data_IF_573904081876
#
_entry.id   IF_573904081876
#
_cell.length_a   1.000
_cell.length_b   1.000
_cell.length_c   1.000
_cell.angle_alpha   90.00
_cell.angle_beta   90.00
_cell.angle_gamma   90.00
#
_symmetry.space_group_name_H-M   'P 1'
#
loop_
_entity.id
_entity.type
_entity.pdbx_description
1 polymer ?
#
# COMPACT_ATOMS: atom_id res chain seq x y z
N UNK A 1 17.31 8.39 19.77
CA UNK A 1 16.26 7.31 20.28
C UNK A 1 15.37 6.76 19.05
N UNK A 2 15.33 7.33 17.87
CA UNK A 2 14.90 7.17 16.76
C UNK A 2 15.62 5.96 15.54
N UNK A 3 17.03 5.87 15.85
CA UNK A 3 17.77 5.20 14.94
C UNK A 3 17.59 3.75 15.04
N UNK A 4 17.32 3.31 17.05
CA UNK A 4 17.33 1.90 17.32
C UNK A 4 15.77 1.36 16.90
N UNK A 5 14.77 2.03 16.29
CA UNK A 5 13.57 1.57 16.35
C UNK A 5 13.28 1.31 14.67
N UNK A 6 14.14 1.99 14.19
CA UNK A 6 14.51 1.98 12.93
C UNK A 6 15.38 0.38 12.79
N UNK A 7 16.54 0.30 13.09
CA UNK A 7 17.43 -0.93 12.88
C UNK A 7 16.24 -2.14 13.53
N UNK A 8 15.64 -1.95 14.35
CA UNK A 8 14.74 -3.24 15.10
C UNK A 8 13.65 -3.52 13.26
N UNK A 9 13.24 -2.23 13.13
CA UNK A 9 12.19 -2.25 11.80
C UNK A 9 12.35 -3.39 10.64
N UNK A 10 13.91 -2.39 10.38
CA UNK A 10 15.17 -3.22 9.28
C UNK A 10 15.04 -4.93 9.34
N UNK A 11 15.85 -4.94 10.24
CA UNK A 11 16.24 -5.99 10.56
C UNK A 11 15.06 -7.06 10.57
N UNK A 12 13.59 -6.78 10.94
CA UNK A 12 12.40 -7.66 11.00
C UNK A 12 12.12 -7.99 10.06
N UNK A 13 11.95 -6.44 9.05
CA UNK A 13 11.61 -6.64 8.15
C UNK A 13 12.66 -7.70 6.63
N UNK A 14 13.67 -7.65 6.64
CA UNK A 14 14.78 -8.46 6.27
C UNK A 14 14.45 -9.95 6.55
N UNK A 15 14.27 -10.41 7.99
CA UNK A 15 14.21 -11.58 8.19
C UNK A 15 12.53 -12.43 7.57
N UNK A 16 11.54 -11.39 7.96
CA UNK A 16 10.32 -12.01 8.07
C UNK A 16 9.43 -11.16 6.28
N UNK A 17 9.65 -10.24 5.85
CA UNK A 17 8.64 -9.45 5.00
C UNK A 17 9.96 -8.81 4.15
N UNK A 18 11.23 -9.48 3.43
CA UNK A 18 12.21 -8.60 2.77
C UNK A 18 11.41 -8.07 1.60
N UNK A 19 10.37 -8.11 1.37
CA UNK A 19 9.63 -7.58 -0.04
C UNK A 19 9.63 -5.64 0.46
N UNK A 20 9.18 -5.55 2.14
CA UNK A 20 8.70 -4.07 2.68
C UNK A 20 10.14 -3.30 2.65
N UNK A 21 11.84 -4.27 2.54
CA UNK A 21 12.83 -3.37 2.85
C UNK A 21 12.87 -2.38 1.63
N UNK A 22 12.42 -2.16 0.68
CA UNK A 22 12.87 -0.58 -0.02
C UNK A 22 11.78 0.14 0.55
N UNK A 23 10.63 0.11 1.43
CA UNK A 23 9.71 0.85 2.05
C UNK A 23 10.13 1.43 3.11
N UNK A 24 10.93 0.82 4.05
CA UNK A 24 11.78 0.89 5.35
C UNK A 24 13.18 1.52 5.14
N UNK A 25 13.71 1.47 3.80
CA UNK A 25 14.78 2.05 3.35
C UNK A 25 13.94 3.68 2.78
N UNK A 26 13.07 3.90 2.14
CA UNK A 26 12.40 5.32 2.01
C UNK A 26 12.07 6.00 3.10
N UNK A 27 11.34 5.58 4.41
CA UNK A 27 11.11 5.90 5.31
C UNK A 27 12.44 6.70 6.01
N UNK A 28 13.69 5.45 6.48
CA UNK A 28 15.02 5.71 7.23
C UNK A 28 15.55 6.73 7.08
N UNK A 29 15.85 7.07 4.80
CA UNK A 29 16.62 7.67 4.12
C UNK A 29 16.15 8.48 4.17
N UNK A 30 14.35 9.21 3.23
CA UNK A 30 14.22 10.24 2.80
C UNK A 30 12.85 10.84 3.63
N UNK A 31 12.81 9.92 5.09
CA UNK A 31 11.82 10.66 6.01
C UNK A 31 10.49 10.36 4.89
N UNK A 32 9.97 9.63 4.28
CA UNK A 32 8.82 9.22 4.06
C UNK A 32 7.95 8.89 4.90
N UNK A 33 6.61 9.33 4.95
CA UNK A 33 5.55 8.87 5.76
C UNK A 33 5.31 7.59 5.16
N UNK A 34 4.61 6.81 6.10
CA UNK A 34 4.17 5.59 5.96
C UNK A 34 3.01 5.33 6.73
N UNK A 35 1.52 4.88 6.60
CA UNK A 35 0.81 4.56 7.12
C UNK A 35 0.52 3.25 6.57
N UNK A 36 0.03 2.23 7.39
CA UNK A 36 -0.70 0.49 7.77
C UNK A 36 -2.07 1.02 8.03
N UNK A 37 -2.80 0.47 6.94
CA UNK A 37 -4.52 0.34 7.06
C UNK A 37 -4.85 -1.14 6.26
N UNK A 38 -4.56 -1.78 8.49
CA UNK A 38 -5.35 -3.50 8.77
C UNK A 38 -6.73 -3.54 8.17
N UNK A 39 -6.88 -5.00 7.93
CA UNK A 39 -7.92 -5.35 7.15
C UNK A 39 -9.81 -5.10 8.58
N UNK A 40 -10.87 -4.44 8.07
CA UNK A 40 -11.76 -3.76 8.84
C UNK A 40 -11.27 -2.51 9.47
N UNK A 41 -10.09 -1.71 9.58
CA UNK A 41 -9.60 -1.15 10.34
C UNK A 41 -11.06 0.46 10.42
N UNK A 42 -11.18 1.08 11.89
CA UNK A 42 -11.97 2.09 11.44
C UNK A 42 -10.96 3.25 12.14
N UNK A 43 -12.25 4.39 11.43
CA UNK A 43 -11.05 5.81 11.88
C UNK A 43 -9.91 6.12 10.95
N UNK A 44 -10.47 5.84 9.58
CA UNK A 44 -9.00 6.31 8.88
C UNK A 44 -8.25 7.47 8.78
N UNK A 45 -9.59 8.58 9.10
CA UNK A 45 -9.29 10.13 8.45
C UNK A 45 -7.76 10.11 9.41
N UNK A 46 -8.23 9.88 11.04
CA UNK A 46 -7.42 10.70 11.90
C UNK A 46 -5.77 10.38 11.55
N UNK A 47 -5.22 9.17 10.66
CA UNK A 47 -3.93 9.25 9.93
C UNK A 47 -3.83 9.62 8.91
N UNK A 48 -4.82 9.63 8.21
CA UNK A 48 -4.70 10.77 6.90
C UNK A 48 -4.25 12.08 7.10
N UNK A 49 -4.91 12.82 7.87
CA UNK A 49 -4.52 14.02 8.56
C UNK A 49 -3.16 14.69 8.89
N UNK A 50 -2.56 13.27 9.37
CA UNK A 50 -1.24 12.88 9.88
C UNK A 50 -0.20 12.92 8.96
N UNK A 51 -0.41 13.06 7.64
CA UNK A 51 0.21 12.78 6.99
C UNK A 51 0.84 13.88 6.12
N UNK A 52 2.17 14.02 6.02
CA UNK A 52 2.89 14.69 5.39
C UNK A 52 3.23 14.17 4.20
N UNK A 53 3.78 15.05 2.98
CA UNK A 53 4.06 14.54 1.61
C UNK A 53 5.10 14.64 1.78
N UNK A 54 6.00 13.78 0.70
CA UNK A 54 5.53 12.61 0.36
C UNK A 54 5.46 11.41 1.37
N UNK A 55 4.52 10.62 0.95
CA UNK A 55 3.80 9.29 1.88
C UNK A 55 3.97 8.05 1.06
N UNK A 56 4.03 6.73 1.91
CA UNK A 56 3.00 5.97 1.15
C UNK A 56 1.75 5.13 2.40
N UNK A 57 0.70 4.83 1.59
CA UNK A 57 -0.14 4.29 2.80
C UNK A 57 0.39 2.67 1.95
N UNK A 58 -0.14 1.60 2.98
CA UNK A 58 -0.49 0.40 2.97
C UNK A 58 -1.85 -0.49 3.15
N UNK A 59 -2.45 -0.26 2.64
CA UNK A 59 -4.10 -1.50 2.94
C UNK A 59 -3.35 -3.11 2.86
N UNK A 60 -3.70 -3.40 3.70
CA UNK A 60 -3.98 -5.31 4.33
C UNK A 60 -5.31 -5.55 4.22
N UNK A 61 -5.59 -6.52 3.08
CA UNK A 61 -6.97 -6.87 3.01
C UNK A 61 -6.90 -8.42 2.25
N UNK A 62 -5.46 -8.91 2.86
CA UNK A 62 -5.23 -9.89 2.35
C UNK A 62 -4.90 -11.43 3.99
N UNK A 63 -5.50 -10.94 4.80
CA UNK A 63 -5.24 -11.90 5.96
C UNK A 63 -5.77 -13.08 5.99
N UNK A 64 -6.65 -13.78 6.56
CA UNK A 64 -7.49 -14.74 6.27
C UNK A 64 -8.25 -14.82 5.06
N UNK A 65 -8.75 -14.09 4.80
CA UNK A 65 -9.43 -13.81 3.54
C UNK A 65 -9.41 -12.51 3.13
N UNK A 66 -9.93 -11.78 1.92
CA UNK A 66 -10.14 -11.08 1.14
C UNK A 66 -11.55 -10.08 1.60
N UNK A 67 -11.67 -9.50 2.12
CA UNK A 67 -13.16 -8.63 2.46
C UNK A 67 -13.29 -7.49 1.22
N UNK A 68 -12.19 -7.11 0.84
CA UNK A 68 -12.49 -6.19 -0.33
C UNK A 68 -12.96 -4.72 -0.27
N UNK A 69 -13.08 -3.40 -0.54
CA UNK A 69 -13.23 -2.04 -0.31
C UNK A 69 -14.63 -2.07 0.91
N UNK A 70 -15.37 -2.95 0.62
CA UNK A 70 -16.49 -2.51 1.12
C UNK A 70 -16.63 -2.54 3.01
N UNK A 71 -15.31 -3.26 3.40
CA UNK A 71 -15.49 -2.99 4.69
C UNK A 71 -15.12 -1.78 5.19
N UNK A 72 -14.46 -0.87 4.24
CA UNK A 72 -14.12 0.06 5.18
C UNK A 72 -15.46 1.13 4.69
N UNK A 73 -14.81 2.52 5.07
CA UNK A 73 -15.90 3.63 5.05
C UNK A 73 -15.39 4.07 3.57
N UNK A 74 -16.18 4.34 2.93
CA UNK A 74 -16.34 4.19 1.60
C UNK A 74 -15.28 6.04 1.55
N UNK A 75 -15.95 6.55 1.70
CA UNK A 75 -15.74 8.55 2.15
C UNK A 75 -14.17 8.45 2.35
N UNK A 76 -13.76 7.89 2.93
CA UNK A 76 -12.07 7.67 3.52
C UNK A 76 -11.20 6.50 2.57
N UNK A 77 -11.85 5.77 2.00
CA UNK A 77 -11.04 5.01 1.00
C UNK A 77 -10.97 6.02 -0.56
N UNK A 78 -11.59 6.88 -0.46
CA UNK A 78 -12.02 7.58 -1.88
C UNK A 78 -11.19 9.06 -1.74
N UNK A 79 -11.13 9.42 -0.30
CA UNK A 79 -10.52 10.51 -0.04
C UNK A 79 -8.91 10.20 -0.37
N UNK A 80 -8.66 9.11 0.29
CA UNK A 80 -7.01 8.42 0.59
C UNK A 80 -6.86 8.12 -0.80
N UNK A 81 -7.46 7.47 -1.78
CA UNK A 81 -7.26 7.34 -3.55
C UNK A 81 -7.20 8.55 -3.89
N UNK A 82 -7.77 9.73 -3.48
CA UNK A 82 -7.73 11.01 -4.35
C UNK A 82 -6.27 11.71 -4.18
N UNK A 83 -5.81 11.54 -2.63
CA UNK A 83 -4.23 11.63 -2.76
C UNK A 83 -3.35 11.16 -3.00
N UNK A 84 -3.14 10.38 -3.67
CA UNK A 84 -2.07 9.34 -3.96
C UNK A 84 -1.79 9.43 -5.50
N UNK A 85 -0.67 9.44 -5.76
CA UNK A 85 -0.22 10.26 -7.71
C UNK A 85 -0.15 8.77 -7.97
N UNK A 86 0.22 7.38 -7.37
CA UNK A 86 -0.20 5.72 -8.32
C UNK A 86 -0.31 4.75 -6.93
N UNK A 87 -0.86 3.25 -7.45
CA UNK A 87 -1.36 2.51 -6.65
C UNK A 87 -0.54 1.34 -7.36
N UNK A 88 0.15 -0.03 -6.55
CA UNK A 88 0.28 -0.92 -6.70
C UNK A 88 -0.85 -2.01 -6.12
N UNK A 89 -1.94 -2.67 -6.91
CA UNK A 89 -2.53 -3.07 -6.71
C UNK A 89 -2.10 -4.90 -6.68
N UNK A 90 -2.00 -5.92 -5.29
CA UNK A 90 -0.96 -6.58 -5.36
C UNK A 90 -2.21 -8.13 -4.84
N UNK A 91 -2.18 -8.83 -5.42
CA UNK A 91 -3.29 -10.24 -5.79
C UNK A 91 -2.69 -11.93 -5.60
N UNK A 92 -0.96 -11.45 -5.63
CA UNK A 92 -0.35 -12.87 -5.57
C UNK A 92 0.82 -12.46 -4.62
N UNK A 93 1.48 -13.72 -4.35
CA UNK A 93 2.68 -13.45 -3.19
C UNK A 93 2.88 -12.02 -3.70
N UNK A 94 3.99 -11.59 -2.45
CA UNK A 94 4.17 -10.01 -2.71
C UNK A 94 5.37 -9.81 -3.37
N UNK A 95 5.10 -9.26 -4.85
CA UNK A 95 6.79 -8.61 -5.36
C UNK A 95 7.58 -8.08 -5.38
N UNK A 96 8.64 -8.14 -4.97
CA UNK A 96 9.90 -6.55 -4.50
C UNK A 96 9.30 -5.60 -4.98
N UNK A 97 9.19 -5.91 -6.32
CA UNK A 97 9.72 -5.09 -7.21
C UNK A 97 8.55 -4.03 -7.48
N UNK A 98 7.22 -4.43 -6.82
CA UNK A 98 5.88 -3.41 -6.67
C UNK A 98 6.46 -2.58 -5.80
N UNK A 99 7.05 -2.75 -4.56
CA UNK A 99 7.54 -2.14 -3.06
C UNK A 99 8.20 -1.24 -3.51
N UNK A 100 9.02 -1.59 -4.71
CA UNK A 100 10.64 -0.84 -5.05
C UNK A 100 9.97 0.02 -5.97
N UNK A 101 9.21 0.11 -6.82
CA UNK A 101 8.32 0.78 -7.59
C UNK A 101 7.62 2.02 -6.61
N UNK A 102 6.69 2.13 -5.48
CA UNK A 102 6.32 2.54 -4.89
C UNK A 102 7.30 3.67 -4.16
N UNK A 103 8.26 2.92 -3.59
CA UNK A 103 9.17 3.20 -2.57
C UNK A 103 9.81 4.46 -3.49
N UNK A 104 10.26 3.99 -5.03
CA UNK A 104 11.26 5.25 -5.07
C UNK A 104 10.13 6.31 -5.60
N UNK A 105 9.08 5.74 -6.13
CA UNK A 105 7.96 7.14 -6.56
C UNK A 105 7.48 8.36 -5.44
N UNK A 106 7.62 7.61 -3.94
CA UNK A 106 8.02 8.29 -2.80
C UNK A 106 8.67 9.07 -3.14
N UNK A 107 10.40 8.56 -2.97
CA UNK A 107 11.14 9.29 -2.89
C UNK A 107 11.66 10.26 -3.73
N UNK A 108 10.91 10.28 -5.43
CA UNK A 108 10.43 11.13 -6.19
C UNK A 108 9.65 12.11 -5.77
N UNK A 109 9.14 12.13 -4.58
CA UNK A 109 8.22 13.42 -4.01
C UNK A 109 6.78 13.02 -4.42
N UNK A 110 5.84 11.87 -4.63
CA UNK A 110 5.12 11.50 -5.46
C UNK A 110 4.27 10.80 -4.39
N UNK A 111 3.07 10.58 -3.81
CA UNK A 111 2.32 9.89 -3.02
C UNK A 111 2.17 8.45 -3.07
N UNK A 112 2.07 7.17 -2.71
CA UNK A 112 1.92 6.01 -3.07
C UNK A 112 1.12 5.22 -2.32
N UNK A 113 0.27 4.10 -2.93
CA UNK A 113 -0.76 3.43 -2.27
C UNK A 113 -0.30 1.99 -2.56
N UNK A 114 -0.24 0.96 -1.46
CA UNK A 114 -0.10 -0.45 -1.85
C UNK A 114 -1.36 -0.65 -0.96
N UNK A 115 -2.42 -1.88 -1.94
CA UNK A 115 -3.28 -2.21 -1.36
C UNK A 115 -2.68 -4.25 -1.75
N UNK A 116 -2.81 -4.52 -0.36
CA UNK A 116 -2.22 -6.17 -0.28
C UNK A 116 -3.76 -6.56 -0.34
N UNK A 117 -4.00 -7.65 -1.45
CA UNK A 117 -5.32 -8.29 -1.29
C UNK A 117 -5.36 -9.85 -2.27
N UNK A 118 -6.40 -10.48 -2.17
CA UNK A 118 -6.37 -11.88 -2.53
C UNK A 118 -7.30 -11.57 -4.27
N UNK A 119 -7.08 -12.57 -5.35
CA UNK A 119 -7.60 -12.28 -6.48
C UNK A 119 -8.99 -12.15 -6.57
N UNK A 120 -10.04 -12.85 -5.15
CA UNK A 120 -11.16 -12.77 -5.77
C UNK A 120 -11.44 -11.34 -5.46
N UNK A 121 -11.05 -10.45 -4.91
CA UNK A 121 -10.95 -8.78 -4.95
C UNK A 121 -10.14 -8.06 -5.24
N UNK A 122 -9.38 -8.22 -6.56
CA UNK A 122 -8.97 -7.58 -6.98
C UNK A 122 -9.76 -6.81 -8.64
N UNK A 123 -10.29 -7.07 -8.77
CA UNK A 123 -11.36 -6.83 -9.60
C UNK A 123 -12.10 -5.24 -8.99
N UNK A 124 -12.50 -5.68 -7.51
CA UNK A 124 -13.52 -4.54 -6.84
C UNK A 124 -12.33 -3.54 -6.39
N UNK A 125 -11.35 -3.76 -6.19
CA UNK A 125 -10.20 -2.70 -5.70
C UNK A 125 -9.99 -2.10 -7.14
N UNK A 126 -9.54 -2.31 -7.92
CA UNK A 126 -9.33 -2.13 -9.30
C UNK A 126 -10.62 -1.20 -9.85
N UNK A 127 -11.66 -1.56 -9.47
CA UNK A 127 -13.12 -0.70 -10.07
C UNK A 127 -13.26 0.74 -8.74
N UNK A 128 -12.76 0.48 -7.88
CA UNK A 128 -12.71 1.63 -6.82
C UNK A 128 -11.44 2.76 -6.80
N UNK A 129 -10.60 1.72 -7.55
CA UNK A 129 -9.50 3.15 -7.65
C UNK A 129 -10.13 4.07 -9.42
N UNK A 130 -10.36 2.98 -9.99
CA UNK A 130 -10.97 3.68 -10.98
C UNK A 130 -11.65 4.78 -11.28
N UNK A 131 -12.70 4.43 -10.71
CA UNK A 131 -13.85 5.31 -10.09
C UNK A 131 -13.52 6.43 -9.65
N UNK A 132 -12.71 6.77 -9.08
CA UNK A 132 -12.36 8.13 -7.87
C UNK A 132 -11.11 8.64 -8.81
N UNK A 133 -10.11 8.25 -9.43
CA UNK A 133 -9.60 8.20 -10.44
C UNK A 133 -8.76 7.61 -11.75
N UNK A 134 -9.91 7.73 -12.62
CA UNK A 134 -9.90 6.94 -13.65
C UNK A 134 -8.32 6.62 -14.47
N UNK A 135 -7.44 8.07 -14.89
CA UNK A 135 -5.87 8.28 -15.26
C UNK A 135 -5.25 8.12 -14.41
N UNK A 136 -5.39 7.23 -12.95
CA UNK A 136 -4.26 6.94 -12.22
C UNK A 136 -3.57 5.86 -12.60
N UNK A 137 -1.88 5.75 -12.48
CA UNK A 137 -1.32 4.22 -13.21
C UNK A 137 -1.43 3.32 -12.10
N UNK A 138 -2.28 1.97 -12.46
CA UNK A 138 -2.05 1.20 -11.29
C UNK A 138 -0.68 0.05 -12.37
N UNK A 139 -0.03 -0.40 -10.89
CA UNK A 139 0.62 -1.91 -11.05
C UNK A 139 -0.40 -2.67 -10.41
N UNK A 140 -0.58 -3.55 -11.71
CA UNK A 140 -1.23 -4.69 -11.11
C UNK A 140 -0.19 -6.17 -11.12
N UNK A 141 -0.28 -6.87 -9.75
CA UNK A 141 0.66 -7.83 -9.61
C UNK A 141 -0.89 -9.12 -9.34
N UNK A 142 -0.85 -9.74 -10.27
CA UNK A 142 -1.76 -10.84 -9.93
C UNK A 142 -1.20 -12.33 -10.34
N UNK A 143 -2.07 -13.15 -9.89
CA UNK A 143 -1.46 -14.91 -10.12
C UNK A 143 -1.28 -15.37 -11.73
N UNK A 144 -0.49 -16.29 -12.00
CA UNK A 144 -0.50 -16.91 -13.26
C UNK A 144 -1.93 -17.42 -13.58
N UNK A 145 -2.62 -16.84 -14.70
CA UNK A 145 -3.78 -17.54 -15.09
C UNK A 145 -2.88 -19.48 -15.06
N UNK A 146 -3.76 -20.17 -14.52
CA UNK A 146 -4.01 -21.63 -14.97
C UNK A 146 -4.87 -21.79 -15.71
N UNK A 147 -3.82 -22.73 -17.08
CA UNK A 147 -4.56 -23.04 -18.00
C UNK A 147 -5.58 -24.14 -17.64
N UNK A 148 -6.80 -24.09 -17.72
CA UNK A 148 -7.70 -25.98 -17.51
C UNK A 148 -7.19 -26.09 -18.78
#
# INVERSE_FOLDING_TARGET
MTGDVLDRLESAAAEKAPHLLPIVHAIRHFGIGYLVIPQSAKGLNRGLDLLARPFIIMVGDDTDCALGPEQYNLAHLERMIGMVDGVAIISSAPPPEAYSCIAMMAVAGRNGLIIETRPEQEIAWTNLVQSVRPDMPILLCTVKATRQ
#
